data_IF_307239254746
#
_entry.id   IF_307239254746
#
_cell.length_a   1.000
_cell.length_b   1.000
_cell.length_c   1.000
_cell.angle_alpha   90.00
_cell.angle_beta   90.00
_cell.angle_gamma   90.00
#
_symmetry.space_group_name_H-M   'P 1'
#
loop_
_entity.id
_entity.type
_entity.pdbx_description
1 polymer ?
#
# COMPACT_ATOMS: atom_id res chain seq x y z
N UNK A 1 4.87 7.63 -19.06
CA UNK A 1 3.09 7.59 -19.15
C UNK A 1 3.02 9.21 -18.78
N UNK A 2 2.42 10.00 -19.59
CA UNK A 2 1.57 11.18 -19.24
C UNK A 2 0.01 11.29 -19.48
N UNK A 3 -0.93 11.61 -18.88
CA UNK A 3 -2.45 11.88 -19.50
C UNK A 3 -2.50 13.15 -19.54
N UNK A 4 -2.45 13.81 -19.23
CA UNK A 4 -2.67 15.27 -19.41
C UNK A 4 -3.80 16.41 -18.81
N UNK A 5 -4.78 16.65 -19.50
CA UNK A 5 -6.06 17.64 -18.69
C UNK A 5 -7.23 16.73 -19.12
N UNK A 6 -7.59 16.38 -17.94
CA UNK A 6 -9.23 15.90 -18.40
C UNK A 6 -8.90 14.18 -17.47
N UNK A 7 -9.96 13.42 -17.36
CA UNK A 7 -9.99 12.28 -16.43
C UNK A 7 -9.52 11.22 -17.27
N UNK A 8 -7.99 10.77 -17.03
CA UNK A 8 -7.47 9.73 -17.42
C UNK A 8 -7.74 8.44 -17.44
N UNK A 9 -7.35 7.42 -18.09
CA UNK A 9 -7.35 5.90 -17.51
C UNK A 9 -5.48 5.47 -18.29
N UNK A 10 -4.79 5.61 -17.11
CA UNK A 10 -3.39 4.86 -17.30
C UNK A 10 -2.81 4.13 -17.00
N UNK A 11 -2.46 3.12 -17.82
CA UNK A 11 -1.99 1.61 -17.78
C UNK A 11 -0.71 1.46 -17.98
N UNK A 12 0.36 1.19 -17.39
CA UNK A 12 1.68 0.86 -17.80
C UNK A 12 2.25 -0.54 -18.50
N UNK A 13 3.40 -0.23 -18.25
CA UNK A 13 3.76 -1.72 -18.82
C UNK A 13 3.91 -2.73 -17.98
N UNK A 14 4.20 -4.11 -18.37
CA UNK A 14 5.30 -5.20 -17.54
C UNK A 14 6.78 -4.60 -17.10
N UNK A 15 6.93 -3.29 -16.65
CA UNK A 15 8.11 -2.96 -16.36
C UNK A 15 8.34 -1.74 -15.27
N UNK A 16 9.02 -1.29 -14.73
CA UNK A 16 9.12 -0.19 -13.66
C UNK A 16 9.35 1.00 -14.60
N UNK A 17 7.59 1.70 -14.25
CA UNK A 17 7.21 2.87 -14.82
C UNK A 17 7.09 4.36 -14.66
N UNK A 18 7.10 5.37 -15.00
CA UNK A 18 6.99 6.22 -14.40
C UNK A 18 5.55 7.29 -14.87
N UNK A 19 3.80 6.94 -14.55
CA UNK A 19 3.10 7.78 -14.78
C UNK A 19 2.41 8.74 -14.03
N UNK A 20 2.23 9.79 -14.50
CA UNK A 20 1.50 11.05 -14.27
C UNK A 20 -0.06 10.89 -15.26
N UNK A 21 -0.79 11.39 -13.79
CA UNK A 21 -1.77 11.71 -14.31
C UNK A 21 -2.08 12.66 -15.06
N UNK A 22 -2.13 14.14 -14.12
CA UNK A 22 -2.24 15.39 -14.55
C UNK A 22 -3.15 16.01 -14.05
N UNK A 23 -4.06 17.30 -14.97
CA UNK A 23 -5.17 17.86 -14.00
C UNK A 23 -6.21 17.11 -14.32
N UNK A 24 -7.17 16.88 -13.10
CA UNK A 24 -8.40 15.52 -13.28
C UNK A 24 -8.25 14.60 -12.75
N UNK A 25 -9.91 14.05 -12.83
CA UNK A 25 -9.66 12.81 -11.59
C UNK A 25 -9.20 11.46 -12.71
N UNK A 26 -7.86 11.11 -12.15
CA UNK A 26 -7.46 10.51 -13.14
C UNK A 26 -7.41 8.53 -12.12
N UNK A 27 -7.22 7.47 -13.04
CA UNK A 27 -7.05 6.19 -12.73
C UNK A 27 -5.72 5.96 -13.41
N UNK A 28 -4.92 5.32 -12.15
CA UNK A 28 -3.50 5.14 -12.54
C UNK A 28 -3.27 3.25 -12.08
N UNK A 29 -2.45 2.69 -13.34
CA UNK A 29 -2.20 1.28 -12.85
C UNK A 29 -0.93 1.58 -13.01
N UNK A 30 0.32 1.25 -12.27
CA UNK A 30 1.28 0.75 -12.56
C UNK A 30 1.43 -0.49 -13.55
N UNK A 31 1.25 -1.39 -13.42
CA UNK A 31 0.71 -2.91 -13.44
C UNK A 31 2.12 -3.54 -13.02
N UNK A 32 3.12 -4.33 -13.59
CA UNK A 32 4.03 -5.10 -13.47
C UNK A 32 5.65 -4.18 -13.11
N UNK A 33 5.86 -4.56 -11.99
CA UNK A 33 7.37 -3.60 -11.59
C UNK A 33 7.23 -2.66 -10.44
N UNK A 34 8.32 -2.00 -10.50
CA UNK A 34 8.34 -0.90 -8.82
C UNK A 34 8.26 0.38 -10.14
N UNK A 35 7.36 0.75 -9.61
CA UNK A 35 6.45 2.11 -10.50
C UNK A 35 6.82 3.44 -9.49
N UNK A 36 6.68 4.18 -10.41
CA UNK A 36 6.46 6.20 -10.25
C UNK A 36 5.65 6.11 -10.21
N UNK A 37 4.24 7.01 -9.28
CA UNK A 37 3.06 6.85 -10.06
C UNK A 37 2.75 8.75 -9.11
N UNK A 38 2.41 9.10 -10.05
CA UNK A 38 1.48 10.53 -9.68
C UNK A 38 0.22 10.94 -10.12
N UNK A 39 -0.30 11.16 -9.24
CA UNK A 39 -2.19 11.72 -9.90
C UNK A 39 -2.29 13.07 -10.35
N UNK A 40 -1.66 14.20 -9.49
CA UNK A 40 -2.05 15.56 -9.71
C UNK A 40 -2.94 16.17 -8.64
N UNK A 41 -3.55 16.94 -8.57
CA UNK A 41 -4.09 17.12 -7.50
C UNK A 41 -5.76 17.22 -7.19
N UNK A 42 -6.23 16.65 -8.09
CA UNK A 42 -7.53 16.34 -7.95
C UNK A 42 -7.89 15.18 -7.10
N UNK A 43 -9.07 14.42 -7.34
CA UNK A 43 -9.20 13.01 -6.77
C UNK A 43 -8.73 11.73 -7.46
N UNK A 44 -7.34 11.21 -7.47
CA UNK A 44 -7.05 10.36 -7.88
C UNK A 44 -7.08 8.45 -7.37
N UNK A 45 -7.13 7.69 -8.19
CA UNK A 45 -7.66 6.53 -8.00
C UNK A 45 -6.36 5.82 -8.43
N UNK A 46 -5.36 5.44 -7.46
CA UNK A 46 -4.46 4.24 -7.80
C UNK A 46 -4.67 2.35 -7.65
N UNK A 47 -4.52 2.18 -8.78
CA UNK A 47 -5.75 0.95 -8.72
C UNK A 47 -4.06 -0.63 -8.90
N UNK A 48 -3.96 -0.98 -7.97
CA UNK A 48 -3.21 -2.46 -7.38
C UNK A 48 -3.65 -3.72 -7.39
N UNK A 49 -3.32 -4.83 -8.03
CA UNK A 49 -3.42 -6.18 -7.80
C UNK A 49 -2.38 -7.10 -6.92
N UNK A 50 -2.84 -7.99 -6.24
CA UNK A 50 -1.93 -9.07 -6.06
C UNK A 50 -0.74 -9.65 -6.86
N UNK A 51 0.52 -9.17 -6.82
CA UNK A 51 1.89 -9.17 -7.11
C UNK A 51 1.96 -8.71 -8.81
N UNK A 52 1.42 -6.91 -8.49
CA UNK A 52 1.72 -5.87 -9.09
C UNK A 52 3.27 -5.45 -9.37
N UNK A 53 4.43 -6.10 -8.36
CA UNK A 53 5.61 -5.91 -8.39
C UNK A 53 6.66 -7.02 -9.11
N UNK A 54 5.84 -7.88 -9.17
CA UNK A 54 5.89 -9.50 -10.27
C UNK A 54 7.12 -10.15 -9.23
N UNK A 55 7.33 -9.60 -8.16
CA UNK A 55 8.40 -10.23 -7.52
C UNK A 55 8.26 -9.85 -5.77
N UNK A 56 8.63 -10.67 -5.05
CA UNK A 56 8.98 -10.41 -3.95
C UNK A 56 8.80 -9.13 -3.49
N UNK A 57 7.69 -8.47 -2.40
CA UNK A 57 7.86 -7.11 -2.34
C UNK A 57 8.87 -7.29 -0.83
N UNK A 58 10.11 -5.93 -1.19
CA UNK A 58 10.99 -5.66 -0.10
C UNK A 58 11.53 -4.62 -0.08
N UNK A 59 12.57 -3.39 0.53
CA UNK A 59 12.94 -2.73 0.71
C UNK A 59 13.53 -2.11 -0.24
N UNK A 60 13.45 -2.62 -1.39
CA UNK A 60 13.94 -2.25 -2.72
C UNK A 60 13.22 -2.15 -3.60
N UNK A 61 12.01 -2.89 -3.06
CA UNK A 61 10.80 -3.77 -4.53
C UNK A 61 9.46 -3.44 -4.21
N UNK A 62 8.81 -2.01 -4.92
CA UNK A 62 7.69 -1.26 -4.16
C UNK A 62 7.40 -0.30 -5.45
N UNK A 63 5.68 0.05 -5.42
CA UNK A 63 5.47 1.44 -6.07
C UNK A 63 5.77 2.68 -5.10
N UNK A 64 5.87 3.80 -5.39
CA UNK A 64 5.67 4.97 -5.26
C UNK A 64 4.44 5.45 -5.28
N UNK A 65 4.17 6.04 -4.68
CA UNK A 65 2.82 7.31 -5.21
C UNK A 65 3.60 8.15 -4.81
N UNK A 66 3.80 9.72 -5.49
CA UNK A 66 4.65 10.72 -5.52
C UNK A 66 4.52 11.47 -4.58
N UNK A 67 2.37 11.77 -4.80
CA UNK A 67 2.08 13.07 -4.56
C UNK A 67 0.55 12.87 -3.36
N UNK A 68 0.64 11.69 -2.67
CA UNK A 68 -0.89 11.19 -2.35
C UNK A 68 -1.14 12.60 -1.09
N UNK A 69 -2.60 12.82 -2.23
CA UNK A 69 -3.14 13.95 -1.38
C UNK A 69 -4.20 13.39 -0.27
N UNK A 70 -3.75 13.59 1.04
CA UNK A 70 -4.95 13.37 2.57
C UNK A 70 -6.48 13.05 1.81
N UNK A 71 -7.45 12.52 2.15
CA UNK A 71 -8.64 12.67 1.79
C UNK A 71 -9.43 12.90 0.51
N UNK A 72 -8.57 13.00 -0.37
CA UNK A 72 -9.00 12.84 -1.90
C UNK A 72 -8.50 11.87 -2.90
N UNK A 73 -7.56 11.50 -2.62
CA UNK A 73 -6.53 9.64 -3.10
C UNK A 73 -7.24 8.48 -2.76
N UNK A 74 -7.36 8.22 -3.58
CA UNK A 74 -7.66 6.46 -3.19
C UNK A 74 -6.70 5.39 -3.51
N UNK A 75 -6.56 4.11 -3.11
CA UNK A 75 -6.11 3.28 -3.52
C UNK A 75 -7.38 2.36 -3.57
N UNK A 76 -7.13 1.86 -4.71
CA UNK A 76 -8.43 0.58 -4.82
C UNK A 76 -7.44 -0.84 -5.39
N UNK A 77 -7.80 -1.86 -4.14
CA UNK A 77 -7.03 -2.97 -4.74
C UNK A 77 -8.28 -3.72 -5.18
N UNK A 78 -7.86 -4.32 -6.17
CA UNK A 78 -8.54 -5.43 -7.30
C UNK A 78 -9.35 -6.51 -6.76
N UNK A 79 -8.96 -6.89 -5.09
CA UNK A 79 -9.81 -7.65 -4.50
C UNK A 79 -10.42 -6.90 -3.06
N UNK A 80 -11.23 -7.91 -2.51
CA UNK A 80 -11.69 -6.71 -1.29
C UNK A 80 -10.57 -6.94 -0.47
N UNK A 81 -10.29 -6.00 0.24
CA UNK A 81 -9.52 -5.10 1.32
C UNK A 81 -10.09 -5.93 2.60
N UNK A 82 -9.65 -6.64 3.50
CA UNK A 82 -9.98 -6.54 5.57
C UNK A 82 -8.88 -6.24 5.85
N UNK A 83 -9.45 -5.59 7.40
CA UNK A 83 -8.92 -5.67 8.40
C UNK A 83 -8.56 -6.55 9.32
N UNK A 84 -6.93 -7.12 9.65
CA UNK A 84 -7.07 -8.32 10.53
C UNK A 84 -6.60 -7.64 12.09
N UNK A 85 -7.35 -7.08 13.50
CA UNK A 85 -6.99 -6.62 14.40
C UNK A 85 -5.91 -7.83 14.89
N UNK A 86 -5.05 -7.37 15.58
CA UNK A 86 -3.88 -8.48 16.12
C UNK A 86 -3.18 -7.46 17.58
N UNK A 87 -3.71 -7.75 18.56
CA UNK A 87 -3.67 -6.94 19.55
C UNK A 87 -2.14 -7.57 20.87
N UNK A 88 -1.42 -8.82 20.20
CA UNK A 88 -0.45 -9.54 20.60
C UNK A 88 1.07 -9.41 20.16
N UNK A 89 1.21 -8.19 19.35
CA UNK A 89 2.38 -7.97 18.84
C UNK A 89 4.06 -7.57 20.02
N UNK A 90 5.21 -8.07 19.27
CA UNK A 90 6.63 -8.21 20.02
C UNK A 90 7.40 -7.79 19.02
N UNK A 91 8.70 -8.38 19.27
CA UNK A 91 9.90 -7.91 17.78
C UNK A 91 9.83 -8.88 16.97
N UNK A 92 9.29 -8.45 16.19
CA UNK A 92 9.52 -9.57 14.60
C UNK A 92 7.50 -9.39 14.67
N UNK A 93 7.14 -8.84 15.03
CA UNK A 93 5.48 -9.23 14.84
C UNK A 93 4.66 -7.85 15.43
N UNK A 94 3.95 -7.15 14.37
CA UNK A 94 3.08 -5.69 14.51
C UNK A 94 2.16 -5.84 15.11
N UNK A 95 1.51 -4.89 16.10
CA UNK A 95 0.32 -4.29 16.63
C UNK A 95 -0.36 -4.11 15.69
N UNK A 96 -1.72 -4.50 14.69
CA UNK A 96 -2.62 -4.28 13.96
C UNK A 96 -3.52 -3.43 14.81
N UNK A 97 -4.53 -2.05 14.86
CA UNK A 97 -5.49 -1.63 15.39
C UNK A 97 -6.40 -1.89 14.43
N UNK A 98 -7.73 -1.19 14.70
CA UNK A 98 -8.84 -1.72 13.99
C UNK A 98 -9.37 -0.52 12.91
N UNK A 99 -8.51 -0.02 12.76
CA UNK A 99 -8.34 1.02 11.50
C UNK A 99 -7.05 0.36 10.89
N UNK A 100 -5.98 -0.51 11.25
CA UNK A 100 -5.51 -1.31 10.05
C UNK A 100 -4.17 -0.82 10.48
N UNK A 101 -3.85 0.37 11.22
CA UNK A 101 -2.51 1.06 11.55
C UNK A 101 -1.64 -0.26 12.66
N UNK A 102 -0.43 -0.32 11.67
CA UNK A 102 0.46 -1.13 12.43
C UNK A 102 1.77 -0.18 13.75
N UNK A 103 1.75 -0.94 14.77
CA UNK A 103 2.48 -0.33 15.60
C UNK A 103 3.68 -1.60 16.06
N UNK A 104 4.86 -1.48 15.77
CA UNK A 104 6.25 -1.91 16.13
C UNK A 104 6.85 -1.94 17.60
N UNK A 105 7.68 -2.97 17.91
CA UNK A 105 8.88 -2.55 18.65
C UNK A 105 10.00 -2.13 18.26
N UNK A 106 10.18 -1.30 19.39
CA UNK A 106 11.54 -0.50 18.60
C UNK A 106 13.03 -1.19 18.16
N UNK A 107 13.07 -2.50 18.17
CA UNK A 107 13.96 -3.28 17.66
C UNK A 107 13.38 -3.16 16.16
N UNK A 108 11.99 -3.46 15.94
CA UNK A 108 11.91 -3.18 14.28
C UNK A 108 11.63 -1.95 13.68
N UNK A 109 12.97 -1.44 13.53
CA UNK A 109 13.26 0.07 12.77
C UNK A 109 13.51 0.09 11.43
N UNK A 110 13.76 -0.87 10.69
CA UNK A 110 14.35 -0.39 9.05
C UNK A 110 12.93 -1.05 8.53
N UNK A 111 12.82 -0.40 7.43
CA UNK A 111 11.57 -0.70 6.30
C UNK A 111 11.57 -2.63 6.01
N UNK A 112 13.01 -3.00 5.78
CA UNK A 112 12.57 -4.37 5.78
C UNK A 112 12.58 -5.12 6.97
N UNK A 113 12.50 -4.92 8.68
CA UNK A 113 12.14 -5.32 9.57
C UNK A 113 10.51 -5.07 9.68
N UNK A 114 9.78 -4.00 9.47
CA UNK A 114 8.55 -3.33 9.50
C UNK A 114 7.48 -4.65 8.43
N UNK A 115 8.35 -4.49 7.03
CA UNK A 115 7.57 -5.45 6.27
C UNK A 115 7.29 -7.04 7.40
N UNK A 116 8.38 -7.87 7.27
CA UNK A 116 8.41 -8.49 7.51
C UNK A 116 7.33 -9.27 9.30
N UNK A 117 7.33 -7.87 10.19
CA UNK A 117 6.68 -7.55 11.37
C UNK A 117 5.26 -7.38 10.95
N UNK A 118 4.96 -6.67 9.84
CA UNK A 118 3.77 -6.47 9.46
C UNK A 118 3.26 -7.80 9.11
N UNK A 119 3.50 -8.66 8.15
CA UNK A 119 3.82 -9.88 7.83
C UNK A 119 2.75 -10.56 8.88
N UNK A 120 3.78 -10.67 9.70
CA UNK A 120 3.66 -12.10 11.33
C UNK A 120 2.99 -11.23 12.17
N UNK A 121 2.52 -10.20 12.20
CA UNK A 121 1.34 -9.34 12.58
C UNK A 121 -0.16 -9.87 12.33
N UNK A 122 -0.42 -10.15 10.49
CA UNK A 122 -0.96 -10.37 9.65
C UNK A 122 -1.61 -11.79 9.72
N UNK A 123 -0.75 -12.48 9.72
CA UNK A 123 -0.87 -14.03 10.60
C UNK A 123 -1.21 -14.67 11.53
N UNK A 124 -0.60 -13.31 12.70
CA UNK A 124 -0.85 -14.07 13.78
C UNK A 124 -2.04 -13.77 14.05
N UNK A 125 -2.89 -12.89 13.31
CA UNK A 125 -4.40 -12.92 13.77
C UNK A 125 -5.52 -13.54 13.11
N UNK A 126 -4.79 -14.91 12.59
CA UNK A 126 -5.16 -16.32 12.06
C UNK A 126 -6.54 -16.48 11.11
N UNK A 127 -6.81 -14.95 10.45
CA UNK A 127 -7.96 -14.79 9.69
C UNK A 127 -7.50 -14.87 8.18
N UNK A 128 -7.67 -16.90 7.76
CA UNK A 128 -6.80 -16.74 5.85
C UNK A 128 -8.01 -16.13 5.58
N UNK A 129 -8.96 -14.89 5.57
CA UNK A 129 -9.60 -14.03 4.68
C UNK A 129 -9.03 -13.51 3.26
N UNK A 130 -9.34 -13.48 2.51
CA UNK A 130 -8.98 -12.35 1.54
C UNK A 130 -7.69 -11.45 1.85
N UNK A 131 -7.18 -10.17 0.66
CA UNK A 131 -6.59 -9.41 1.24
C UNK A 131 -6.57 -8.56 2.02
N UNK A 132 -5.03 -8.56 3.16
CA UNK A 132 -5.41 -8.48 4.28
C UNK A 132 -4.34 -6.49 4.13
N UNK A 133 -4.38 -6.11 5.14
CA UNK A 133 -3.43 -4.83 4.67
C UNK A 133 -2.99 -4.26 5.98
N UNK A 134 -2.07 -3.69 6.38
CA UNK A 134 -1.55 -2.50 7.32
C UNK A 134 -0.77 -1.62 6.68
N UNK A 135 -0.95 -0.22 7.30
CA UNK A 135 -0.44 0.91 6.98
C UNK A 135 0.96 0.91 8.40
N UNK A 136 1.54 1.70 7.91
CA UNK A 136 2.73 2.34 9.03
C UNK A 136 3.80 2.97 8.21
N UNK A 137 4.43 3.82 9.12
CA UNK A 137 5.54 4.76 8.40
C UNK A 137 6.97 4.61 8.91
N UNK A 138 7.44 4.47 8.18
CA UNK A 138 9.11 4.58 8.23
C UNK A 138 9.63 5.71 7.58
N UNK A 139 11.01 6.76 8.29
CA UNK A 139 11.74 7.77 7.92
C UNK A 139 10.73 9.20 7.62
N UNK A 140 9.47 8.74 8.05
CA UNK A 140 9.03 10.04 7.19
C UNK A 140 8.36 9.81 5.95
N UNK A 141 8.02 8.56 5.54
CA UNK A 141 7.09 8.24 4.32
C UNK A 141 5.95 7.15 4.95
N UNK A 142 4.91 7.20 4.41
CA UNK A 142 3.90 5.98 4.56
C UNK A 142 3.92 4.85 3.81
N UNK A 143 3.24 4.00 4.08
CA UNK A 143 3.76 2.51 3.55
C UNK A 143 2.03 1.25 3.66
N UNK A 144 1.77 1.51 2.72
CA UNK A 144 0.66 -0.01 2.85
C UNK A 144 1.42 -0.92 2.18
N UNK A 145 1.46 -2.16 3.64
CA UNK A 145 1.49 -3.58 2.94
C UNK A 145 0.00 -4.56 3.02
N UNK A 146 -0.08 -5.19 1.61
CA UNK A 146 -0.98 -5.49 1.87
C UNK A 146 -0.60 -7.35 1.40
N UNK A 147 -1.18 -8.18 1.61
CA UNK A 147 -0.73 -9.42 2.28
C UNK A 147 -2.09 -10.25 1.63
N UNK A 148 -1.81 -11.33 1.17
CA UNK A 148 -2.73 -12.69 0.17
C UNK A 148 -2.97 -13.52 1.65
N UNK A 149 -3.01 -13.47 2.68
CA UNK A 149 -3.19 -13.92 3.81
C UNK A 149 -2.64 -15.50 3.70
N UNK A 150 -1.68 -15.90 3.18
CA UNK A 150 -1.62 -17.33 3.16
C UNK A 150 0.09 -17.97 3.07
N UNK A 151 0.98 -17.47 3.07
CA UNK A 151 2.25 -17.97 2.47
C UNK A 151 3.48 -16.91 3.33
N UNK A 152 3.63 -16.15 4.01
CA UNK A 152 4.38 -15.05 4.64
C UNK A 152 4.62 -14.30 3.31
N UNK A 153 5.86 -13.72 3.33
CA UNK A 153 6.35 -13.08 2.31
C UNK A 153 6.34 -13.11 0.97
N UNK A 154 5.51 -13.29 0.00
CA UNK A 154 5.85 -13.59 -1.31
C UNK A 154 5.29 -12.70 -2.82
N UNK A 155 5.16 -13.28 -3.95
CA UNK A 155 4.95 -12.48 -5.23
C UNK A 155 3.47 -12.04 -5.15
N UNK A 156 2.67 -12.35 -4.65
CA UNK A 156 1.04 -11.76 -4.53
C UNK A 156 1.11 -10.55 -3.36
N UNK A 157 2.27 -10.31 -2.67
CA UNK A 157 1.86 -9.55 -1.95
C UNK A 157 2.07 -8.19 -2.67
N UNK A 158 1.64 -7.31 -2.11
CA UNK A 158 2.43 -5.88 -2.35
C UNK A 158 2.67 -4.59 -1.16
N UNK A 159 3.66 -4.05 -1.43
CA UNK A 159 3.78 -2.68 -0.99
C UNK A 159 3.60 -1.68 -1.74
N UNK A 160 3.59 -0.55 -1.34
CA UNK A 160 3.38 0.50 -1.59
C UNK A 160 3.63 1.62 -0.75
N UNK A 161 4.81 1.85 -1.66
CA UNK A 161 4.84 3.94 -0.51
C UNK A 161 4.36 4.86 -0.76
N UNK A 162 3.79 5.53 -0.27
CA UNK A 162 3.34 7.02 0.03
C UNK A 162 4.39 8.05 0.46
N UNK A 163 4.72 8.86 -0.73
CA UNK A 163 6.17 9.49 -0.51
C UNK A 163 5.81 10.68 0.43
N UNK A 164 6.46 11.36 0.84
CA UNK A 164 6.51 12.19 2.34
C UNK A 164 4.91 12.63 3.14
N UNK A 165 4.22 11.39 2.68
CA UNK A 165 2.87 11.18 3.91
C UNK A 165 3.19 10.72 5.34
N UNK A 166 2.90 11.90 6.54
CA UNK A 166 3.64 11.49 7.84
C UNK A 166 2.12 11.51 8.82
N UNK A 167 2.71 11.59 9.92
CA UNK A 167 1.06 11.51 10.80
C UNK A 167 -0.04 11.10 10.70
N UNK A 168 -0.05 9.94 10.06
CA UNK A 168 -0.98 8.80 9.87
C UNK A 168 -2.15 8.52 11.35
N UNK A 169 -3.11 8.09 10.74
CA UNK A 169 -3.95 8.57 12.30
C UNK A 169 -5.47 7.77 11.82
N UNK A 170 -5.75 7.44 10.54
CA UNK A 170 -6.91 6.86 10.41
C UNK A 170 -6.86 5.96 9.13
N UNK A 171 -7.67 5.11 8.76
CA UNK A 171 -7.48 4.64 7.58
C UNK A 171 -9.02 3.64 7.41
N UNK A 172 -9.93 4.41 6.21
CA UNK A 172 -11.26 3.87 6.12
C UNK A 172 -10.85 3.14 5.02
N UNK A 173 -11.06 2.13 5.02
CA UNK A 173 -11.94 1.11 4.05
C UNK A 173 -13.50 1.01 3.64
N UNK A 174 -13.95 1.44 2.33
CA UNK A 174 -15.12 1.80 1.91
C UNK A 174 -15.23 1.04 0.08
N UNK A 175 -16.18 0.14 -0.04
CA UNK A 175 -16.50 -0.53 -1.02
C UNK A 175 -15.21 -1.06 -1.42
N UNK A 176 -14.20 -1.64 -0.79
CA UNK A 176 -13.25 -2.11 -1.71
C UNK A 176 -11.43 -0.81 -1.52
N UNK A 177 -12.22 0.48 -1.58
CA UNK A 177 -11.51 1.57 -1.66
C UNK A 177 -10.45 1.78 -0.48
N UNK A 178 -9.62 1.68 -0.02
CA UNK A 178 -8.73 2.38 1.39
C UNK A 178 -8.32 3.63 0.87
N UNK A 179 -8.20 4.74 2.02
CA UNK A 179 -8.37 5.98 2.19
C UNK A 179 -7.14 5.82 3.34
N UNK A 180 -6.66 7.15 3.47
CA UNK A 180 -5.57 6.80 4.76
C UNK A 180 -5.65 8.52 5.06
N UNK A 181 -5.50 8.91 5.98
CA UNK A 181 -5.90 10.10 6.83
C UNK A 181 -4.57 10.57 8.04
#
# INVERSE_FOLDING_TARGET
>A
LIGGDGNDTLTGAASADAVSGGAGEDTIIGSVGSDLLTGGGDADTFVFAGGDVGTVPSDTEYDVISDWETASDIIDFAAALTIVQNMAGGAGVATISAEGICVFDVADNTLAERIIAAEAGINAGGNAAAAQFCVFQVSGDSYVFISDGTDGIDANDVLIKLANVAGLSDTTLAGGNLTIQ
#
